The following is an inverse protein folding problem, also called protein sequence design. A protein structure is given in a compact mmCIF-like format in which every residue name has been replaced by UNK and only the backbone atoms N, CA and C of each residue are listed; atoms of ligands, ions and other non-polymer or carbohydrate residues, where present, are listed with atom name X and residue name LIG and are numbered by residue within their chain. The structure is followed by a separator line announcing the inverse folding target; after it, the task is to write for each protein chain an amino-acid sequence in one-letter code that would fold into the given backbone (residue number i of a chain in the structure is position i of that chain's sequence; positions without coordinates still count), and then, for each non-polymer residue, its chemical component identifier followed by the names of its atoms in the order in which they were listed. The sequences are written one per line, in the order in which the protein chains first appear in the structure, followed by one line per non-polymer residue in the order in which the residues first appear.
data_IF_677431651164
#
_entry.id   IF_677431651164
#
_cell.length_a   1.000
_cell.length_b   1.000
_cell.length_c   1.000
_cell.angle_alpha   90.00
_cell.angle_beta   90.00
_cell.angle_gamma   90.00
#
_symmetry.space_group_name_H-M   'P 1'
#
loop_
_entity.id
_entity.type
_entity.pdbx_description
1 polymer ?
#
# COMPACT_ATOMS: atom_id res chain seq x y z
N UNK A 1 -29.36 16.50 3.45
CA UNK A 1 -27.82 16.19 2.86
C UNK A 1 -26.86 16.48 3.97
N UNK A 2 -26.14 15.50 4.24
CA UNK A 2 -24.90 16.20 4.85
C UNK A 2 -23.81 16.87 4.40
N UNK A 3 -23.40 18.37 4.48
CA UNK A 3 -22.72 18.66 3.69
C UNK A 3 -21.31 18.31 3.41
N UNK A 4 -20.78 17.39 4.22
CA UNK A 4 -19.78 16.46 4.01
C UNK A 4 -20.24 15.42 2.83
N UNK A 5 -21.42 14.64 2.81
CA UNK A 5 -21.73 13.83 1.93
C UNK A 5 -20.83 14.75 0.51
N UNK A 6 -22.01 16.21 0.57
CA UNK A 6 -21.88 16.91 -0.64
C UNK A 6 -20.75 17.44 -1.57
N UNK A 7 -19.65 18.17 -0.59
CA UNK A 7 -18.51 17.96 -1.02
C UNK A 7 -17.74 17.05 -1.43
N UNK A 8 -17.73 15.78 -0.47
CA UNK A 8 -16.65 14.55 -0.92
C UNK A 8 -17.08 13.63 -2.44
N UNK A 9 -18.72 13.64 -2.25
CA UNK A 9 -19.38 13.67 -3.73
C UNK A 9 -19.10 14.22 -4.96
N UNK A 10 -18.98 15.73 -4.66
CA UNK A 10 -18.47 16.52 -5.66
C UNK A 10 -16.70 16.18 -5.59
N UNK A 11 -16.26 16.12 -5.41
CA UNK A 11 -14.80 15.51 -5.25
C UNK A 11 -14.68 14.66 -6.21
N UNK A 12 -15.02 13.63 -5.99
CA UNK A 12 -14.73 12.48 -6.46
C UNK A 12 -15.44 12.38 -7.70
N UNK A 13 -17.15 12.87 -8.07
CA UNK A 13 -17.73 13.00 -8.91
C UNK A 13 -16.48 13.63 -10.32
N UNK A 14 -16.31 14.45 -9.90
CA UNK A 14 -15.09 15.33 -11.09
C UNK A 14 -13.85 14.91 -10.78
N UNK A 15 -13.71 13.75 -9.86
CA UNK A 15 -11.88 13.63 -9.77
C UNK A 15 -11.68 13.09 -11.30
N UNK A 16 -10.71 13.09 -11.85
CA UNK A 16 -10.14 12.80 -13.22
C UNK A 16 -9.38 11.90 -12.19
N UNK A 17 -9.59 10.34 -12.36
CA UNK A 17 -9.33 9.32 -12.42
C UNK A 17 -8.35 8.65 -13.98
N UNK A 18 -7.13 8.55 -13.52
CA UNK A 18 -6.34 7.78 -15.11
C UNK A 18 -6.94 6.57 -15.21
N UNK A 19 -7.33 6.18 -14.13
CA UNK A 19 -8.19 4.86 -14.64
C UNK A 19 -8.75 4.77 -16.50
N UNK A 20 -9.30 5.70 -16.78
CA UNK A 20 -9.59 5.95 -18.42
C UNK A 20 -8.30 5.31 -19.33
N UNK A 21 -7.28 6.43 -19.22
CA UNK A 21 -5.89 6.33 -19.57
C UNK A 21 -5.66 4.75 -19.40
N UNK A 22 -5.54 4.02 -18.18
CA UNK A 22 -4.66 2.92 -18.22
C UNK A 22 -5.92 1.80 -18.52
N UNK A 23 -7.54 2.02 -18.72
CA UNK A 23 -8.12 1.20 -19.81
C UNK A 23 -7.83 1.26 -21.34
N UNK A 24 -7.65 2.41 -21.81
CA UNK A 24 -7.75 2.96 -23.18
C UNK A 24 -5.74 2.53 -23.75
N UNK A 25 -4.99 3.06 -22.52
CA UNK A 25 -3.63 2.79 -23.52
C UNK A 25 -2.50 2.08 -22.35
N UNK A 26 -2.96 0.69 -22.21
CA UNK A 26 -2.30 0.10 -20.70
C UNK A 26 -1.14 -0.31 -20.92
N UNK A 27 -0.45 -0.41 -22.75
CA UNK A 27 0.84 -0.15 -23.31
C UNK A 27 1.48 0.93 -22.47
N UNK A 28 0.85 2.13 -22.86
CA UNK A 28 1.88 3.42 -22.92
C UNK A 28 2.23 3.44 -21.04
N UNK A 29 1.05 2.76 -20.31
CA UNK A 29 1.25 3.34 -18.98
C UNK A 29 1.93 2.28 -17.81
N UNK A 30 2.57 0.70 -18.61
CA UNK A 30 3.15 0.00 -18.50
C UNK A 30 4.31 0.41 -18.83
N UNK A 31 4.88 0.89 -19.95
CA UNK A 31 5.79 1.71 -20.17
C UNK A 31 6.83 2.41 -19.57
N UNK A 32 5.45 3.60 -18.92
CA UNK A 32 5.94 4.54 -18.07
C UNK A 32 6.26 3.77 -16.90
N UNK A 33 5.50 3.13 -16.03
CA UNK A 33 6.07 2.61 -14.50
C UNK A 33 6.94 1.88 -15.26
N UNK A 34 7.20 1.04 -15.73
CA UNK A 34 8.48 0.21 -16.33
C UNK A 34 9.80 1.29 -16.11
N UNK A 35 9.35 2.35 -16.87
CA UNK A 35 11.19 3.71 -17.08
C UNK A 35 10.87 3.95 -15.92
N UNK A 36 10.09 4.41 -15.14
CA UNK A 36 9.82 4.83 -13.50
C UNK A 36 10.46 4.07 -12.85
N UNK A 37 10.23 2.89 -12.58
CA UNK A 37 10.59 1.85 -11.78
C UNK A 37 12.51 1.39 -11.97
N UNK A 38 12.42 1.37 -13.04
CA UNK A 38 14.23 0.97 -13.08
C UNK A 38 14.92 2.27 -12.89
N UNK A 39 14.48 3.50 -13.47
CA UNK A 39 15.12 4.90 -13.18
C UNK A 39 15.09 4.94 -11.60
N UNK A 40 14.02 4.52 -11.02
CA UNK A 40 14.44 5.32 -9.61
C UNK A 40 15.01 4.29 -8.66
N UNK A 41 15.00 2.92 -8.92
CA UNK A 41 15.61 2.02 -8.14
C UNK A 41 17.34 1.82 -8.97
N UNK A 42 17.98 2.75 -9.94
CA UNK A 42 19.26 2.56 -10.53
C UNK A 42 20.20 2.14 -9.23
N UNK A 43 20.13 3.15 -8.45
CA UNK A 43 21.06 3.35 -7.95
C UNK A 43 20.99 2.73 -5.90
N UNK A 44 19.77 1.64 -6.55
CA UNK A 44 19.70 0.78 -5.07
C UNK A 44 21.10 -0.56 -4.83
N UNK A 45 21.31 -1.13 -4.12
CA UNK A 45 21.83 -2.39 -4.23
C UNK A 45 21.03 -3.16 -5.50
N UNK A 46 19.93 -3.58 -5.36
CA UNK A 46 19.54 -4.16 -6.51
C UNK A 46 19.61 -3.37 -7.67
N UNK A 47 19.40 -2.21 -7.80
CA UNK A 47 19.77 -1.85 -9.57
C UNK A 47 21.37 -1.74 -9.82
N UNK A 48 22.15 -1.87 -8.75
CA UNK A 48 23.90 -1.84 -9.44
C UNK A 48 23.91 -3.33 -9.55
N UNK A 49 23.14 -4.55 -8.95
CA UNK A 49 23.66 -5.63 -9.17
C UNK A 49 23.33 -5.95 -10.55
N UNK A 50 22.04 -5.67 -10.63
CA UNK A 50 21.65 -6.08 -12.40
C UNK A 50 21.72 -4.83 -13.40
N UNK A 51 22.55 -3.85 -12.84
CA UNK A 51 23.42 -2.65 -13.79
C UNK A 51 22.50 -2.02 -14.82
N UNK A 52 20.97 -1.24 -14.02
CA UNK A 52 19.80 -0.54 -14.06
C UNK A 52 19.95 0.51 -15.06
N UNK A 53 21.43 1.20 -14.91
CA UNK A 53 21.81 2.35 -15.36
C UNK A 53 22.67 2.14 -16.88
N UNK A 54 22.48 1.51 -17.13
CA UNK A 54 23.13 1.07 -18.24
C UNK A 54 21.61 0.07 -19.22
N UNK A 55 20.58 0.05 -18.79
CA UNK A 55 19.44 -0.93 -19.26
C UNK A 55 18.47 0.38 -19.85
N UNK A 56 18.71 0.00 -21.36
CA UNK A 56 18.22 1.03 -22.36
C UNK A 56 16.71 0.61 -23.04
N UNK A 57 16.41 -0.68 -22.57
CA UNK A 57 15.09 -1.28 -23.28
C UNK A 57 14.90 -2.23 -22.20
N UNK A 58 13.30 -2.25 -22.70
CA UNK A 58 12.93 -3.73 -21.90
C UNK A 58 13.16 -5.39 -22.23
N UNK A 59 13.52 -5.35 -23.54
CA UNK A 59 14.47 -6.62 -23.70
C UNK A 59 15.46 -6.95 -23.21
N UNK A 60 16.54 -5.75 -22.93
CA UNK A 60 17.53 -5.39 -22.32
C UNK A 60 17.19 -5.81 -20.62
N UNK A 61 16.45 -5.54 -20.35
CA UNK A 61 15.81 -5.72 -18.63
C UNK A 61 15.31 -7.57 -18.20
N UNK A 62 14.98 -8.10 -19.61
CA UNK A 62 14.08 -9.25 -19.40
C UNK A 62 15.61 -9.86 -19.34
N UNK A 63 16.68 -10.21 -20.08
CA UNK A 63 18.00 -10.51 -19.94
C UNK A 63 18.69 -10.37 -19.14
N UNK A 64 19.02 -9.42 -18.25
CA UNK A 64 19.58 -8.84 -17.19
C UNK A 64 19.01 -9.25 -16.00
N UNK A 65 17.77 -9.09 -15.63
CA UNK A 65 17.02 -9.73 -14.66
C UNK A 65 15.82 -11.07 -14.91
N UNK A 66 16.64 -12.12 -13.77
CA UNK A 66 15.79 -13.40 -13.83
C UNK A 66 14.48 -13.32 -12.92
N UNK A 67 14.02 -14.16 -13.30
CA UNK A 67 12.77 -14.05 -12.49
C UNK A 67 13.35 -14.80 -11.26
N UNK A 68 12.47 -14.04 -10.33
CA UNK A 68 12.93 -14.24 -8.90
C UNK A 68 11.96 -14.74 -8.14
N UNK A 69 12.28 -16.10 -6.76
CA UNK A 69 11.15 -16.41 -5.96
C UNK A 69 11.08 -15.72 -4.83
N UNK A 70 10.51 -15.70 -3.60
CA UNK A 70 10.60 -15.08 -2.47
C UNK A 70 11.46 -15.06 -1.49
N UNK A 71 12.36 -16.24 -1.59
CA UNK A 71 13.07 -17.09 -0.81
C UNK A 71 14.74 -16.69 -1.50
N UNK A 72 14.55 -16.00 -3.15
CA UNK A 72 15.41 -15.29 -3.08
C UNK A 72 16.11 -13.89 -2.74
N UNK A 73 15.12 -13.40 -2.85
CA UNK A 73 14.89 -11.69 -2.80
C UNK A 73 14.87 -11.46 -1.10
N UNK A 74 14.54 -12.44 -0.15
CA UNK A 74 14.51 -12.49 0.95
C UNK A 74 15.82 -11.96 1.74
N UNK A 75 16.87 -11.86 1.61
CA UNK A 75 17.92 -11.68 2.09
C UNK A 75 17.86 -10.21 1.54
N UNK A 76 17.11 -9.28 0.67
CA UNK A 76 17.48 -8.25 0.21
C UNK A 76 16.50 -7.69 1.32
N UNK A 77 15.17 -8.17 1.47
CA UNK A 77 14.22 -7.90 2.12
C UNK A 77 14.88 -7.58 4.16
N UNK A 78 15.65 -8.82 4.63
CA UNK A 78 16.06 -9.20 5.56
C UNK A 78 17.19 -7.61 5.95
N UNK A 79 17.95 -6.91 5.37
CA UNK A 79 18.78 -6.28 4.97
C UNK A 79 18.01 -5.01 5.51
N UNK A 80 16.82 -4.90 4.70
CA UNK A 80 15.82 -3.83 4.62
C UNK A 80 15.10 -3.59 6.23
N UNK A 81 14.63 -4.75 6.24
CA UNK A 81 14.37 -4.65 7.61
C UNK A 81 14.94 -4.53 9.01
N UNK A 82 16.54 -4.69 9.30
CA UNK A 82 17.64 -4.12 9.87
C UNK A 82 17.46 -3.00 9.69
N UNK A 83 17.29 -2.29 8.68
CA UNK A 83 17.08 -0.43 8.37
C UNK A 83 18.06 -0.20 7.34
N UNK A 84 19.07 -0.93 6.93
CA UNK A 84 19.76 -0.20 5.26
C UNK A 84 19.04 0.51 4.37
N UNK A 85 19.42 1.18 3.79
CA UNK A 85 19.02 1.80 2.83
C UNK A 85 19.13 1.95 1.26
N UNK A 86 18.53 2.10 0.73
CA UNK A 86 18.59 1.68 -0.69
C UNK A 86 18.87 0.30 -1.30
N UNK A 87 18.10 -0.52 -0.67
CA UNK A 87 18.70 -1.81 -0.98
C UNK A 87 17.73 -2.23 -2.60
N UNK A 88 16.23 -2.62 -1.95
CA UNK A 88 15.50 -3.11 -3.30
C UNK A 88 14.89 -1.46 -3.56
N UNK A 89 14.42 -0.78 -3.29
CA UNK A 89 14.28 0.35 -3.71
C UNK A 89 14.91 1.72 -2.52
N UNK A 90 14.43 2.70 -2.96
CA UNK A 90 15.46 3.84 -2.76
C UNK A 90 15.15 4.11 -1.54
N UNK A 91 15.54 4.70 -0.74
CA UNK A 91 15.65 5.37 0.76
C UNK A 91 15.52 4.46 1.75
N UNK A 92 15.05 4.99 2.76
CA UNK A 92 14.65 3.78 3.87
C UNK A 92 12.90 3.08 4.26
N UNK A 93 12.79 1.95 4.17
CA UNK A 93 11.86 1.26 4.70
C UNK A 93 11.40 0.72 5.77
N UNK A 94 10.39 1.74 6.58
CA UNK A 94 10.43 0.67 7.80
C UNK A 94 8.70 0.18 7.80
N UNK A 95 8.06 -0.26 6.89
CA UNK A 95 6.72 -0.51 6.91
C UNK A 95 7.36 -2.14 5.91
N UNK A 96 6.76 -3.00 6.30
CA UNK A 96 6.56 -4.50 5.93
C UNK A 96 4.66 -5.34 6.21
N UNK A 97 4.51 -5.10 4.90
CA UNK A 97 3.25 -5.85 4.96
C UNK A 97 3.64 -7.21 5.01
N UNK A 98 3.14 -8.04 6.30
CA UNK A 98 3.02 -9.46 6.39
C UNK A 98 1.85 -10.12 5.19
N UNK A 99 2.18 -10.99 4.42
CA UNK A 99 0.96 -11.97 3.89
C UNK A 99 1.01 -13.50 4.30
N UNK A 100 0.02 -14.26 4.64
CA UNK A 100 -0.26 -15.10 5.12
C UNK A 100 0.05 -16.22 4.15
N UNK A 101 1.08 -16.50 3.33
CA UNK A 101 1.58 -17.44 2.78
C UNK A 101 1.32 -19.09 3.30
N UNK A 102 0.21 -19.43 2.14
CA UNK A 102 -0.42 -20.88 2.42
C UNK A 102 0.28 -22.06 2.59
N UNK A 103 1.86 -21.95 2.49
CA UNK A 103 2.93 -23.12 2.96
C UNK A 103 3.70 -23.17 3.06
N UNK A 104 3.77 -23.40 4.82
CA UNK A 104 4.70 -24.24 5.58
C UNK A 104 5.77 -23.03 5.93
N UNK A 105 5.24 -22.80 7.37
CA UNK A 105 6.18 -22.16 8.54
C UNK A 105 7.07 -21.04 8.67
N UNK A 106 6.96 -19.62 7.56
CA UNK A 106 7.30 -18.48 7.66
C UNK A 106 6.90 -17.33 7.25
N UNK A 107 6.70 -16.34 7.47
CA UNK A 107 5.37 -15.53 7.47
C UNK A 107 6.56 -14.21 6.47
N UNK A 108 5.63 -14.40 5.55
CA UNK A 108 6.34 -13.33 3.97
C UNK A 108 6.56 -12.18 4.36
N UNK A 109 7.34 -10.82 4.53
CA UNK A 109 7.56 -10.04 4.32
C UNK A 109 7.89 -8.73 3.17
N UNK A 110 6.29 -8.19 2.76
CA UNK A 110 7.07 -7.22 1.98
C UNK A 110 7.14 -5.78 2.11
N UNK A 111 7.98 -5.63 1.37
CA UNK A 111 8.76 -4.11 2.00
C UNK A 111 7.91 -3.01 1.30
N UNK A 112 6.85 -1.86 2.44
CA UNK A 112 5.89 -0.89 2.04
C UNK A 112 6.66 0.49 2.08
N UNK A 113 6.99 1.20 0.92
CA UNK A 113 7.24 2.03 1.31
C UNK A 113 6.44 3.52 1.25
N UNK A 114 6.46 4.35 2.02
CA UNK A 114 5.75 5.66 1.70
C UNK A 114 5.37 6.24 0.59
N UNK A 115 5.91 5.89 -0.54
CA UNK A 115 5.84 6.46 -1.87
C UNK A 115 5.38 5.17 -2.08
N UNK A 116 4.77 3.74 -2.63
CA UNK A 116 3.87 2.90 -2.18
C UNK A 116 2.48 2.80 -1.59
N UNK A 117 2.71 3.33 -0.66
CA UNK A 117 1.84 3.52 0.23
C UNK A 117 0.24 5.00 -0.05
N UNK A 118 1.52 5.94 -0.82
CA UNK A 118 0.42 7.06 -1.17
C UNK A 118 0.28 6.74 -2.60
N UNK A 119 1.17 6.66 -3.90
CA UNK A 119 1.00 6.66 -5.05
C UNK A 119 0.72 5.55 -5.61
N UNK A 120 0.23 4.21 -4.68
CA UNK A 120 -0.33 2.91 -5.12
C UNK A 120 -1.53 3.14 -4.04
N UNK A 121 -1.71 2.90 -3.16
CA UNK A 121 -2.73 2.08 -1.70
C UNK A 121 -3.99 2.88 -1.92
N UNK A 122 -3.46 4.32 -2.03
CA UNK A 122 -4.72 5.47 -1.21
C UNK A 122 -4.77 5.75 -2.91
N UNK A 123 -4.34 6.14 -3.18
CA UNK A 123 -4.09 6.27 -4.94
C UNK A 123 -5.65 5.80 -5.79
N UNK A 124 -5.34 3.95 -5.43
CA UNK A 124 -6.29 3.34 -5.73
C UNK A 124 -7.46 2.89 -4.84
N UNK A 125 -7.40 3.66 -3.72
CA UNK A 125 -8.19 3.38 -2.65
C UNK A 125 -9.54 4.59 -3.22
N UNK A 126 -8.82 6.00 -3.64
CA UNK A 126 -9.36 7.03 -4.37
C UNK A 126 -9.99 7.00 -5.43
N UNK A 127 -9.28 6.88 -6.48
CA UNK A 127 -9.99 6.24 -8.10
C UNK A 127 -11.43 5.13 -7.80
N UNK A 128 -11.54 4.23 -6.64
CA UNK A 128 -12.56 3.23 -6.39
C UNK A 128 -13.38 3.88 -6.10
N UNK A 129 -13.38 5.28 -5.08
CA UNK A 129 -14.36 5.81 -4.71
C UNK A 129 -14.78 6.74 -6.01
N UNK A 130 -13.97 7.17 -6.65
CA UNK A 130 -14.42 8.06 -7.75
C UNK A 130 -15.28 7.10 -8.79
N UNK A 131 -15.05 5.94 -9.20
CA UNK A 131 -15.68 4.86 -10.05
C UNK A 131 -16.96 5.01 -9.25
N UNK A 132 -17.41 4.29 -8.25
CA UNK A 132 -18.46 4.11 -7.29
C UNK A 132 -19.23 5.44 -7.08
N UNK A 133 -18.86 6.76 -6.92
CA UNK A 133 -19.67 7.92 -6.78
C UNK A 133 -20.01 8.04 -8.33
N UNK A 134 -19.41 7.88 -9.40
CA UNK A 134 -19.92 8.05 -10.46
C UNK A 134 -20.78 7.30 -11.26
N UNK A 135 -20.78 5.79 -10.60
CA UNK A 135 -21.71 4.83 -11.09
C UNK A 135 -23.14 5.13 -9.88
N UNK A 136 -22.73 5.63 -9.33
CA UNK A 136 -24.07 6.09 -7.83
C UNK A 136 -23.80 7.55 -7.58
N UNK A 137 -24.45 8.31 -8.40
CA UNK A 137 -24.40 9.83 -8.15
C UNK A 137 -25.50 10.31 -6.80
N UNK A 138 -26.48 9.53 -6.79
CA UNK A 138 -27.01 9.69 -5.24
C UNK A 138 -26.79 9.15 -4.11
N UNK A 139 -25.29 8.86 -4.39
CA UNK A 139 -25.06 7.96 -2.81
C UNK A 139 -24.87 8.99 -1.44
N UNK A 140 -25.32 8.21 -0.54
CA UNK A 140 -25.01 9.18 0.93
C UNK A 140 -23.66 8.18 1.12
N UNK A 141 -23.22 7.76 1.03
CA UNK A 141 -21.51 6.83 1.69
C UNK A 141 -20.55 7.61 2.89
N UNK A 142 -20.78 8.97 2.04
CA UNK A 142 -20.32 9.89 3.03
C UNK A 142 -21.03 10.76 4.31
N UNK A 143 -22.51 10.14 4.40
CA UNK A 143 -23.10 10.76 5.24
C UNK A 143 -23.06 10.24 6.79
N UNK A 144 -22.37 8.68 6.27
CA UNK A 144 -22.47 7.81 7.58
C UNK A 144 -20.76 7.43 7.84
N UNK A 145 -20.08 6.67 8.52
CA UNK A 145 -19.25 5.70 9.15
C UNK A 145 -19.22 4.48 7.96
N UNK A 146 -17.97 4.42 8.09
CA UNK A 146 -17.10 3.28 7.25
C UNK A 146 -16.86 1.80 8.00
N UNK A 147 -17.05 0.91 8.66
CA UNK A 147 -16.79 0.35 9.42
C UNK A 147 -15.30 -0.41 8.67
N UNK A 148 -14.37 -0.52 9.32
CA UNK A 148 -13.04 -0.86 8.99
C UNK A 148 -12.21 -1.73 9.87
N UNK A 149 -12.29 -3.26 9.41
CA UNK A 149 -11.67 -4.33 10.06
C UNK A 149 -10.28 -4.22 9.70
N UNK A 150 -9.64 -3.59 10.70
CA UNK A 150 -7.88 -3.57 10.45
C UNK A 150 -7.50 -5.46 10.97
N UNK A 151 -6.36 -5.80 10.68
CA UNK A 151 -5.62 -6.71 10.74
C UNK A 151 -4.46 -6.42 11.99
N UNK A 152 -3.63 -7.32 12.15
CA UNK A 152 -2.47 -6.41 13.42
C UNK A 152 -1.24 -5.77 12.90
N UNK A 153 -0.72 -5.52 13.75
CA UNK A 153 0.45 -4.91 13.32
C UNK A 153 1.49 -5.11 14.66
N UNK A 154 3.04 -5.59 14.63
CA UNK A 154 4.00 -5.65 15.41
C UNK A 154 5.43 -5.15 15.00
N UNK A 155 6.18 -4.74 16.18
CA UNK A 155 7.65 -4.11 15.52
C UNK A 155 8.43 -5.85 15.60
N UNK A 156 9.40 -5.48 14.29
CA UNK A 156 9.68 -6.79 14.29
C UNK A 156 11.21 -6.62 15.22
N UNK A 157 11.20 -8.33 15.46
CA UNK A 157 11.96 -8.66 16.58
C UNK A 157 13.87 -8.48 15.83
N UNK A 158 13.97 -8.31 14.65
CA UNK A 158 15.36 -7.73 13.70
C UNK A 158 15.56 -6.40 14.07
N UNK A 159 14.47 -5.03 14.44
CA UNK A 159 14.85 -3.91 14.58
C UNK A 159 13.21 -3.58 14.88
N UNK A 160 13.46 -2.99 16.33
CA UNK A 160 12.36 -1.97 16.85
C UNK A 160 11.73 -0.91 15.97
N UNK A 161 12.44 -0.45 15.19
CA UNK A 161 11.69 0.53 14.36
C UNK A 161 11.16 -0.15 12.96
N UNK A 162 10.93 -1.56 12.74
CA UNK A 162 10.77 -1.66 11.42
C UNK A 162 9.36 -2.56 12.17
N UNK A 163 8.41 -2.24 11.33
CA UNK A 163 6.58 -2.24 11.73
C UNK A 163 6.47 -3.51 10.90
N UNK A 164 5.90 -4.61 11.22
CA UNK A 164 5.07 -5.66 10.07
C UNK A 164 3.95 -5.84 11.03
N UNK A 165 3.59 -6.21 9.85
CA UNK A 165 1.96 -6.51 9.75
C UNK A 165 1.08 -6.49 8.58
N UNK A 166 -0.37 -6.73 8.89
CA UNK A 166 -1.03 -6.88 7.98
C UNK A 166 -0.85 -4.96 7.28
N UNK A 167 -1.18 -5.51 5.53
CA UNK A 167 -1.83 -4.27 5.08
C UNK A 167 -2.30 -2.98 5.18
N UNK A 168 -3.83 -3.74 6.15
CA UNK A 168 -5.27 -3.31 6.30
C UNK A 168 -4.56 -2.08 7.68
N UNK A 169 -3.66 -2.77 8.32
CA UNK A 169 -3.16 -1.70 9.64
C UNK A 169 -2.31 -1.06 9.30
N UNK A 170 -1.54 -1.22 8.54
CA UNK A 170 -0.50 0.04 8.33
C UNK A 170 -0.85 1.07 7.46
N UNK A 171 -1.91 0.62 7.02
CA UNK A 171 -2.95 1.97 6.19
C UNK A 171 -3.93 2.59 7.19
N UNK A 172 -4.05 1.75 8.28
CA UNK A 172 -4.77 2.56 9.28
C UNK A 172 -4.18 3.71 10.18
N UNK A 173 -2.57 3.18 10.01
CA UNK A 173 -1.81 3.82 11.18
C UNK A 173 -1.61 4.78 10.39
N UNK A 174 -1.03 5.01 9.00
CA UNK A 174 -0.91 6.21 8.39
C UNK A 174 -2.58 6.73 7.42
N UNK A 175 -3.29 7.09 8.01
CA UNK A 175 -4.64 6.99 6.96
C UNK A 175 -4.36 8.75 7.22
N UNK A 176 -4.55 9.99 6.41
CA UNK A 176 -4.57 11.12 6.93
C UNK A 176 -5.92 11.33 7.61
N UNK A 177 -6.02 12.27 8.51
CA UNK A 177 -7.40 12.29 9.84
C UNK A 177 -8.26 12.59 9.48
N UNK A 178 -8.68 13.42 7.83
CA UNK A 178 -9.92 13.39 7.49
C UNK A 178 -10.94 12.04 6.62
N UNK A 179 -9.91 11.54 6.59
CA UNK A 179 -10.45 10.00 5.85
C UNK A 179 -10.61 8.86 7.27
N UNK A 180 -9.64 9.42 7.73
CA UNK A 180 -10.02 8.52 9.45
C UNK A 180 -11.00 9.13 10.44
N UNK A 181 -11.50 10.13 9.97
CA UNK A 181 -13.14 10.96 10.89
C UNK A 181 -14.37 10.63 10.08
N UNK A 182 -14.20 9.91 8.55
CA UNK A 182 -15.09 9.06 8.48
C UNK A 182 -14.79 7.61 8.10
N UNK A 183 -14.12 6.96 9.14
CA UNK A 183 -14.09 5.47 9.53
C UNK A 183 -14.40 5.23 11.03
N UNK A 184 -14.74 4.16 11.35
CA UNK A 184 -15.29 3.67 12.64
C UNK A 184 -14.49 2.74 12.82
N UNK A 185 -13.79 2.22 14.00
CA UNK A 185 -13.76 2.38 15.02
C UNK A 185 -12.16 3.56 14.86
N UNK A 186 -12.38 4.40 15.91
CA UNK A 186 -10.62 5.27 15.59
C UNK A 186 -9.69 4.16 15.64
N UNK A 187 -8.34 4.85 15.28
CA UNK A 187 -7.17 4.38 15.12
C UNK A 187 -6.99 3.53 16.68
N UNK A 188 -6.94 4.00 17.68
CA UNK A 188 -6.59 3.08 18.82
C UNK A 188 -7.50 1.74 19.07
N UNK A 189 -8.79 1.46 19.05
CA UNK A 189 -9.14 0.41 18.94
C UNK A 189 -8.95 -0.36 17.57
N UNK A 190 -8.91 0.17 16.07
CA UNK A 190 -8.54 -0.25 15.26
C UNK A 190 -6.94 -1.69 15.26
N UNK A 191 -6.36 -0.34 15.71
CA UNK A 191 -5.11 -1.11 16.20
C UNK A 191 -4.61 -2.02 17.26
N UNK A 192 -5.58 -2.57 18.45
CA UNK A 192 -5.20 -2.89 19.41
C UNK A 192 -4.47 -4.25 19.15
N UNK A 193 -3.44 -5.26 19.58
CA UNK A 193 -3.31 -6.24 19.36
C UNK A 193 -4.38 -7.29 20.00
N UNK A 194 -4.23 -8.46 19.68
CA UNK A 194 -5.35 -9.73 19.96
C UNK A 194 -6.86 -9.60 19.46
N UNK A 195 -7.19 -10.21 18.17
CA UNK A 195 -7.92 -10.17 17.53
C UNK A 195 -9.48 -10.65 18.22
N UNK A 196 -9.60 -11.55 19.21
CA UNK A 196 -10.65 -11.46 20.20
C UNK A 196 -11.15 -10.40 21.24
N UNK A 197 -10.02 -9.44 21.96
CA UNK A 197 -10.10 -8.73 22.66
C UNK A 197 -10.75 -7.44 21.26
N UNK A 198 -9.69 -6.94 20.39
CA UNK A 198 -10.35 -6.27 19.46
C UNK A 198 -11.71 -6.36 18.83
N UNK A 199 -12.49 -7.41 18.84
CA UNK A 199 -13.54 -7.59 18.12
C UNK A 199 -14.65 -7.40 19.50
N UNK A 200 -14.34 -7.55 20.65
CA UNK A 200 -15.05 -7.51 21.68
C UNK A 200 -15.01 -5.56 21.58
N UNK A 201 -14.12 -4.80 21.65
CA UNK A 201 -14.24 -3.38 21.56
C UNK A 201 -14.38 -3.10 20.42
N UNK A 202 -15.09 -4.04 19.17
CA UNK A 202 -15.40 -3.38 17.90
C UNK A 202 -16.80 -3.42 18.53
N UNK A 203 -17.44 -4.59 18.66
CA UNK A 203 -18.82 -4.55 19.39
C UNK A 203 -18.86 -3.82 20.28
N UNK A 204 -18.37 -3.40 20.70
CA UNK A 204 -18.91 -2.30 22.36
C UNK A 204 -18.70 -0.52 20.91
N UNK A 205 -17.76 -0.45 21.05
CA UNK A 205 -18.08 1.07 19.73
C UNK A 205 -18.72 1.43 18.74
N UNK A 206 -19.28 0.30 18.75
CA UNK A 206 -20.01 0.27 17.19
C UNK A 206 -21.73 0.02 17.35
N UNK A 207 -21.87 -0.31 18.27
CA UNK A 207 -23.60 -0.13 19.36
C UNK A 207 -24.29 1.47 18.59
#
# INVERSE_FOLDING_TARGET
MSYVNFILRSYFQNKNSNIHKIVNEPFLCQKSSFRYLVKAARNTVWGKKYNYRQLTSYRQFQETVPLNTYESIYPFIERMIKGERNVLWRGKTRMFSKSSGTSGSKSKFIPVSLESLIECNYKGGKDTLSLYVKNRPETQLFSGKTLSLSGSMRSSELNPKAICGDISAILIKYIPDWANHLRTPPKKIALTDGWNEKLELFAQHTK
#
